data_IF_795740158352
#
_entry.id   IF_795740158352
#
_cell.length_a   1.000
_cell.length_b   1.000
_cell.length_c   1.000
_cell.angle_alpha   90.00
_cell.angle_beta   90.00
_cell.angle_gamma   90.00
#
_symmetry.space_group_name_H-M   'P 1'
#
loop_
_entity.id
_entity.type
_entity.pdbx_description
1 polymer ?
#
# COMPACT_ATOMS: atom_id res chain seq x y z
N UNK A 1 4.36 21.04 2.34
CA UNK A 1 3.22 20.86 1.67
C UNK A 1 1.77 22.27 2.03
N UNK A 2 1.42 23.01 0.84
CA UNK A 2 0.43 23.74 1.02
C UNK A 2 -1.03 22.86 0.76
N UNK A 3 -1.92 23.89 1.44
CA UNK A 3 -3.20 23.23 1.59
C UNK A 3 -3.74 22.69 -0.13
N UNK A 4 -3.48 23.60 -1.26
CA UNK A 4 -3.87 23.56 -2.22
C UNK A 4 -3.19 22.03 -3.21
N UNK A 5 -1.89 21.72 -2.73
CA UNK A 5 -1.35 20.57 -3.14
C UNK A 5 -1.54 19.18 -2.80
N UNK A 6 -1.75 19.41 -1.36
CA UNK A 6 -3.14 18.78 -0.73
C UNK A 6 -3.92 17.90 -1.73
N UNK A 7 -5.07 19.31 -2.59
CA UNK A 7 -5.99 18.88 -3.10
C UNK A 7 -5.87 18.29 -4.58
N UNK A 8 -4.69 18.55 -4.92
CA UNK A 8 -4.23 18.48 -6.46
C UNK A 8 -4.17 16.55 -6.36
N UNK A 9 -3.39 15.88 -5.44
CA UNK A 9 -3.00 14.45 -5.11
C UNK A 9 -4.66 13.52 -4.98
N UNK A 10 -5.66 14.64 -3.82
CA UNK A 10 -6.15 13.71 -3.81
C UNK A 10 -7.91 13.82 -4.59
N UNK A 11 -7.90 14.52 -5.69
CA UNK A 11 -8.54 14.63 -7.28
C UNK A 11 -8.80 13.48 -7.83
N UNK A 12 -7.91 12.23 -7.48
CA UNK A 12 -8.22 11.23 -8.64
C UNK A 12 -9.27 10.27 -7.53
N UNK A 13 -10.51 9.53 -8.18
CA UNK A 13 -11.14 8.88 -7.43
C UNK A 13 -10.88 7.36 -6.65
N UNK A 14 -9.79 7.33 -6.80
CA UNK A 14 -9.30 6.61 -6.35
C UNK A 14 -8.67 6.70 -4.34
N UNK A 15 -8.73 8.19 -4.37
CA UNK A 15 -8.52 8.65 -2.43
C UNK A 15 -9.57 8.62 -1.78
N UNK A 16 -11.13 8.54 -2.46
CA UNK A 16 -12.19 7.66 -2.04
C UNK A 16 -12.75 6.82 -1.40
N UNK A 17 -11.69 5.98 -2.53
CA UNK A 17 -12.28 4.62 -2.86
C UNK A 17 -11.81 3.56 -1.68
N UNK A 18 -12.07 2.65 -0.73
CA UNK A 18 -11.31 1.24 -0.51
C UNK A 18 -10.35 0.84 -1.26
N UNK A 19 -9.51 1.27 -0.78
CA UNK A 19 -7.80 1.06 -1.09
C UNK A 19 -7.20 0.12 -0.49
N UNK A 20 -6.33 -1.04 -1.27
CA UNK A 20 -5.29 -1.91 -0.84
C UNK A 20 -3.79 -0.53 -1.01
N UNK A 21 -3.27 -0.81 0.40
CA UNK A 21 -1.85 0.29 0.45
C UNK A 21 -0.97 -0.63 0.49
N UNK A 22 -0.21 -0.84 -0.57
CA UNK A 22 1.16 -1.80 -0.65
C UNK A 22 2.42 -1.08 0.58
N UNK A 23 3.62 -1.91 0.41
CA UNK A 23 4.58 -1.84 1.68
C UNK A 23 5.19 -0.22 0.94
N UNK A 24 5.57 -0.28 -0.42
CA UNK A 24 6.34 0.93 -0.88
C UNK A 24 5.60 2.47 -0.13
N UNK A 25 4.07 2.81 -0.20
CA UNK A 25 3.80 3.50 0.27
C UNK A 25 4.25 3.51 1.58
N UNK A 26 3.91 2.70 2.30
CA UNK A 26 3.84 2.81 3.84
C UNK A 26 6.06 3.53 4.52
N UNK A 27 6.64 2.70 3.41
CA UNK A 27 8.29 2.95 3.26
C UNK A 27 8.35 4.22 3.01
N UNK A 28 7.60 5.44 1.88
CA UNK A 28 7.98 6.05 1.61
C UNK A 28 7.73 7.32 2.65
N UNK A 29 6.51 6.90 4.02
CA UNK A 29 6.56 7.75 4.87
C UNK A 29 7.66 8.15 5.86
N UNK A 30 8.87 6.98 5.63
CA UNK A 30 10.09 7.26 6.33
C UNK A 30 10.95 7.60 5.59
N UNK A 31 10.73 7.90 4.07
CA UNK A 31 11.90 8.43 3.23
C UNK A 31 12.46 9.62 3.58
N UNK A 32 13.81 10.11 3.24
CA UNK A 32 14.51 11.22 3.69
C UNK A 32 15.13 11.99 2.17
N UNK A 33 15.43 10.88 1.15
CA UNK A 33 15.80 11.24 -0.29
C UNK A 33 14.41 11.65 -0.97
N UNK A 34 13.62 11.26 -0.93
CA UNK A 34 12.28 11.52 -2.07
C UNK A 34 10.85 12.90 -0.75
N UNK A 35 11.20 13.69 -0.37
CA UNK A 35 10.30 14.57 0.33
C UNK A 35 9.28 14.71 -0.39
N UNK A 36 8.84 15.06 -1.29
CA UNK A 36 7.55 14.93 -1.80
C UNK A 36 7.00 14.01 -1.86
N UNK A 37 7.50 12.67 -2.05
CA UNK A 37 6.67 11.46 -2.04
C UNK A 37 6.54 11.29 -1.01
N UNK A 38 7.36 11.36 0.18
CA UNK A 38 7.51 11.03 1.77
C UNK A 38 5.89 12.36 2.21
N UNK A 39 5.86 13.63 1.53
CA UNK A 39 4.52 13.95 2.37
C UNK A 39 3.21 13.49 1.23
N UNK A 40 3.23 13.33 0.02
CA UNK A 40 2.25 12.68 -0.77
C UNK A 40 1.72 11.57 0.18
N UNK A 41 2.16 10.29 0.49
CA UNK A 41 2.26 9.02 1.11
C UNK A 41 2.24 9.80 2.47
N UNK A 42 2.32 10.53 3.54
CA UNK A 42 1.53 10.74 4.35
C UNK A 42 0.44 11.17 4.37
N UNK A 43 0.16 12.21 2.90
CA UNK A 43 -1.34 12.58 3.09
C UNK A 43 -2.30 11.43 3.09
N UNK A 44 -1.86 10.49 1.99
CA UNK A 44 -2.69 9.48 1.59
C UNK A 44 -3.02 8.66 2.78
N UNK A 45 -2.45 8.27 3.89
CA UNK A 45 -2.38 6.90 4.55
C UNK A 45 -3.04 8.48 5.41
N UNK A 46 -3.13 9.16 5.68
CA UNK A 46 -3.65 9.93 6.80
C UNK A 46 -5.47 10.18 6.35
N UNK A 47 -5.09 10.03 5.22
CA UNK A 47 -6.77 9.98 4.32
C UNK A 47 -7.69 8.92 4.93
N UNK A 48 -6.91 7.92 4.44
CA UNK A 48 -7.24 6.33 4.50
C UNK A 48 -7.57 6.20 6.05
N UNK A 49 -7.18 6.61 6.79
CA UNK A 49 -7.25 6.51 7.78
C UNK A 49 -8.64 7.03 8.36
N UNK A 50 -8.30 8.36 8.04
CA UNK A 50 -9.78 9.21 8.76
C UNK A 50 -11.25 8.92 8.31
N UNK A 51 -10.97 8.43 6.65
CA UNK A 51 -12.28 8.56 5.83
C UNK A 51 -12.71 6.67 6.31
N UNK A 52 -11.80 5.35 6.60
CA UNK A 52 -11.68 4.41 6.84
C UNK A 52 -11.72 3.76 5.78
N UNK A 53 -10.97 3.67 4.70
CA UNK A 53 -10.93 3.36 3.22
C UNK A 53 -9.91 2.59 3.16
N UNK A 54 -8.42 2.66 3.91
CA UNK A 54 -7.59 2.10 3.72
C UNK A 54 -7.82 0.73 4.20
N UNK A 55 -6.78 -0.42 3.54
CA UNK A 55 -6.24 -1.68 3.67
C UNK A 55 -5.06 -1.81 3.47
N UNK A 56 -4.61 -2.67 4.13
CA UNK A 56 -3.13 -3.51 4.05
C UNK A 56 -3.40 -4.97 4.77
N UNK A 57 -1.98 -5.29 4.29
CA UNK A 57 -2.02 -6.94 4.87
C UNK A 57 -0.53 -7.12 5.93
N UNK A 58 -0.87 -8.27 6.22
CA UNK A 58 0.36 -8.94 7.46
C UNK A 58 1.51 -8.68 6.48
N UNK A 59 1.54 -9.14 5.55
CA UNK A 59 2.73 -9.12 4.30
C UNK A 59 2.99 -7.63 4.20
N UNK A 60 2.52 -6.60 4.15
CA UNK A 60 2.50 -5.31 3.86
C UNK A 60 3.78 -5.12 5.28
N UNK A 61 2.92 -5.18 6.37
CA UNK A 61 3.30 -4.67 7.59
C UNK A 61 4.92 -5.54 7.87
N UNK A 62 5.41 -6.77 7.59
CA UNK A 62 6.25 -7.35 7.73
C UNK A 62 7.48 -6.45 6.82
N UNK A 63 7.50 -6.40 5.52
CA UNK A 63 7.91 -6.10 4.54
C UNK A 63 8.53 -4.14 4.95
N UNK A 64 7.48 -3.44 5.61
CA UNK A 64 7.38 -2.13 6.12
C UNK A 64 8.31 -2.27 7.00
N UNK A 65 8.40 -2.99 8.21
CA UNK A 65 9.33 -3.37 9.53
C UNK A 65 10.44 -3.95 8.88
N UNK A 66 10.99 -4.68 7.82
CA UNK A 66 12.33 -5.19 7.32
C UNK A 66 12.85 -3.72 6.50
N UNK A 67 12.02 -2.80 5.82
CA UNK A 67 12.28 -2.08 5.10
C UNK A 67 13.16 -0.92 6.09
N UNK A 68 12.03 -0.56 6.54
CA UNK A 68 12.23 0.65 7.88
C UNK A 68 13.63 0.54 8.37
N UNK A 69 14.26 -0.66 8.91
CA UNK A 69 14.68 -0.94 9.88
C UNK A 69 16.27 -0.87 9.05
N UNK A 70 15.88 -1.96 7.79
CA UNK A 70 17.31 -2.21 7.53
C UNK A 70 17.94 -1.64 6.36
N UNK A 71 17.08 -0.70 5.49
CA UNK A 71 17.31 0.13 4.72
C UNK A 71 17.21 1.96 4.74
N UNK A 72 15.90 2.36 5.85
CA UNK A 72 16.08 3.62 6.17
C UNK A 72 16.39 3.67 7.64
N UNK A 73 17.15 3.00 7.96
CA UNK A 73 18.03 3.28 9.29
C UNK A 73 17.10 3.92 10.64
N UNK A 74 15.90 3.41 10.43
CA UNK A 74 14.42 3.71 11.73
C UNK A 74 14.94 2.79 12.31
N UNK A 75 14.82 3.27 13.72
CA UNK A 75 14.95 2.95 15.10
C UNK A 75 13.83 1.76 15.14
N UNK A 76 14.59 0.36 15.66
CA UNK A 76 13.00 -0.70 16.08
C UNK A 76 12.17 -0.19 16.28
N UNK A 77 12.34 0.35 17.94
CA UNK A 77 10.68 1.20 18.46
C UNK A 77 10.30 1.68 17.88
N UNK A 78 10.57 2.89 17.17
CA UNK A 78 10.09 3.81 16.04
C UNK A 78 9.55 3.39 15.09
N UNK A 79 9.84 1.92 14.19
CA UNK A 79 9.64 1.24 13.43
C UNK A 79 8.00 0.58 14.05
N UNK A 80 8.60 -0.17 14.96
CA UNK A 80 6.95 -0.86 15.71
C UNK A 80 5.72 0.10 15.93
N UNK A 81 6.37 1.07 16.65
CA UNK A 81 4.87 2.08 17.10
C UNK A 81 4.21 2.54 15.60
N UNK A 82 5.19 2.70 14.59
CA UNK A 82 4.50 3.07 13.30
C UNK A 82 4.11 1.77 12.14
N UNK A 83 4.45 0.71 12.61
CA UNK A 83 3.17 -0.36 12.42
C UNK A 83 2.24 -0.62 13.25
N UNK A 84 2.03 -0.54 14.32
CA UNK A 84 1.06 -0.54 15.28
C UNK A 84 0.18 0.54 14.77
N UNK A 85 0.58 1.90 14.54
CA UNK A 85 -0.04 3.11 13.85
C UNK A 85 -0.89 2.67 12.46
N UNK A 86 -0.02 2.22 11.87
CA UNK A 86 -0.58 1.61 10.21
C UNK A 86 -1.89 0.45 10.62
N UNK A 87 -1.44 -0.92 11.69
CA UNK A 87 -2.71 -1.93 11.83
C UNK A 87 -3.60 -1.16 12.28
N UNK A 88 -3.86 0.01 12.68
CA UNK A 88 -5.36 1.06 12.41
C UNK A 88 -6.34 0.95 11.14
N UNK A 89 -5.54 0.65 10.24
CA UNK A 89 -6.26 0.20 8.85
C UNK A 89 -6.81 -0.83 9.06
N UNK A 90 -7.74 -1.62 8.07
CA UNK A 90 -8.24 -2.54 7.84
C UNK A 90 -7.14 -3.53 7.35
N UNK A 91 -6.97 -4.66 8.34
CA UNK A 91 -5.51 -5.69 8.09
C UNK A 91 -6.37 -6.56 7.67
N UNK A 92 -5.95 -7.17 6.48
CA UNK A 92 -6.23 -8.25 5.94
C UNK A 92 -4.55 -9.44 6.17
N UNK A 93 -5.21 -10.47 6.72
CA UNK A 93 -4.28 -11.74 7.22
C UNK A 93 -3.84 -12.66 6.06
N UNK A 94 -2.72 -12.78 6.02
CA UNK A 94 -1.93 -13.59 4.89
C UNK A 94 -2.08 -14.87 5.48
N UNK A 95 -2.80 -15.87 5.17
CA UNK A 95 -3.33 -17.32 5.51
C UNK A 95 -2.76 -18.20 4.52
N UNK A 96 -3.12 -19.08 5.02
CA UNK A 96 -3.13 -20.15 4.14
C UNK A 96 -3.57 -20.36 2.51
N UNK A 97 -5.19 -20.14 2.86
CA UNK A 97 -6.09 -19.77 1.93
C UNK A 97 -6.11 -18.82 0.44
N UNK A 98 -5.19 -17.68 1.50
CA UNK A 98 -4.81 -16.43 0.70
C UNK A 98 -3.02 -16.89 -0.44
N UNK A 99 -2.68 -17.22 0.19
CA UNK A 99 -1.02 -17.86 0.05
C UNK A 99 -1.79 -18.90 -1.75
N UNK A 100 -2.98 -20.09 -1.16
CA UNK A 100 -3.16 -20.72 -2.44
C UNK A 100 -3.89 -20.27 -3.73
N UNK A 101 -4.29 -19.01 -3.07
CA UNK A 101 -5.26 -18.07 -4.26
C UNK A 101 -4.41 -17.00 -4.83
N UNK A 102 -3.19 -16.99 -4.06
CA UNK A 102 -2.37 -15.79 -5.03
C UNK A 102 -1.31 -16.81 -6.15
N UNK A 103 -0.68 -18.32 -5.37
CA UNK A 103 -0.25 -18.87 -6.34
C UNK A 103 -1.02 -19.27 -7.91
N UNK A 104 -2.06 -19.11 -7.61
CA UNK A 104 -3.13 -19.53 -8.84
C UNK A 104 -3.32 -18.44 -9.36
N UNK A 105 -3.33 -17.02 -9.00
CA UNK A 105 -3.03 -15.89 -9.66
C UNK A 105 -2.13 -15.88 -10.75
N UNK A 106 -0.70 -15.71 -9.80
CA UNK A 106 0.42 -16.07 -10.23
C UNK A 106 0.63 -16.55 -11.36
N UNK A 107 0.18 -17.61 -11.83
CA UNK A 107 -0.21 -18.86 -12.49
C UNK A 107 -0.81 -18.37 -14.37
N UNK A 108 -1.83 -17.37 -13.95
CA UNK A 108 -2.88 -16.52 -14.83
C UNK A 108 -2.26 -15.61 -15.34
N UNK A 109 -1.07 -14.89 -14.27
CA UNK A 109 -1.28 -13.32 -15.03
C UNK A 109 0.34 -13.05 -15.05
N UNK A 110 1.27 -13.82 -14.61
CA UNK A 110 2.55 -14.02 -14.71
C UNK A 110 3.14 -13.03 -13.74
N UNK A 111 2.67 -12.59 -12.96
CA UNK A 111 2.98 -11.80 -11.90
C UNK A 111 4.15 -12.45 -11.01
N UNK A 112 4.84 -11.45 -10.29
CA UNK A 112 5.74 -12.07 -8.97
C UNK A 112 4.97 -12.07 -8.05
N UNK A 113 5.44 -13.49 -7.25
CA UNK A 113 4.86 -13.95 -6.04
C UNK A 113 4.20 -13.39 -5.23
N UNK A 114 5.19 -12.38 -4.50
CA UNK A 114 4.89 -11.39 -4.18
C UNK A 114 3.42 -9.91 -4.51
N UNK A 115 3.81 -9.70 -5.69
CA UNK A 115 2.86 -9.13 -6.05
C UNK A 115 1.26 -9.53 -6.10
N UNK A 116 1.40 -11.17 -6.37
CA UNK A 116 0.23 -12.04 -6.56
C UNK A 116 -0.20 -11.98 -5.22
N UNK A 117 0.74 -12.05 -3.70
CA UNK A 117 0.08 -12.11 -2.91
C UNK A 117 -0.87 -10.77 -2.77
N UNK A 118 -0.09 -9.16 -3.04
CA UNK A 118 -0.71 -8.17 -2.54
C UNK A 118 -2.28 -7.48 -3.30
N UNK A 119 -2.23 -8.30 -4.57
CA UNK A 119 -3.27 -8.26 -5.34
C UNK A 119 -4.40 -9.17 -4.70
N UNK A 120 -3.94 -10.29 -4.71
CA UNK A 120 -5.50 -11.22 -3.99
C UNK A 120 -5.45 -10.43 -2.54
N UNK A 121 -4.78 -9.97 -1.37
CA UNK A 121 -5.09 -9.43 -0.31
C UNK A 121 -5.90 -7.87 -0.57
N UNK A 122 -5.67 -7.42 -1.67
CA UNK A 122 -6.34 -6.53 -2.26
C UNK A 122 -7.78 -6.95 -2.45
N UNK A 123 -7.87 -8.23 -3.27
CA UNK A 123 -9.34 -8.76 -3.55
C UNK A 123 -9.75 -9.21 -2.46
N UNK A 124 -9.40 -10.01 -1.57
CA UNK A 124 -10.00 -10.38 -0.15
C UNK A 124 -10.43 -9.22 0.71
N UNK A 125 -9.90 -8.17 0.66
CA UNK A 125 -10.08 -6.80 1.46
C UNK A 125 -11.44 -6.10 0.89
N UNK A 126 -11.53 -6.35 -0.71
CA UNK A 126 -12.41 -5.87 -1.03
C UNK A 126 -12.75 -4.09 -1.89
N UNK A 127 -11.21 -3.96 -2.03
CA UNK A 127 -10.60 -2.95 -2.83
C UNK A 127 -10.62 -2.84 -4.04
N UNK A 128 -11.54 -2.04 -4.35
CA UNK A 128 -11.40 -1.79 -6.12
C UNK A 128 -10.01 -0.94 -6.48
N UNK A 129 -9.22 -0.64 -5.90
CA UNK A 129 -8.26 0.25 -5.94
C UNK A 129 -6.95 -0.25 -5.33
N UNK A 130 -5.98 -0.56 -5.87
CA UNK A 130 -4.21 -1.21 -4.95
C UNK A 130 -3.80 0.25 -5.31
N UNK A 131 -3.15 0.80 -4.33
CA UNK A 131 -2.19 1.86 -4.73
C UNK A 131 -0.59 1.31 -4.26
N UNK A 132 -0.14 1.43 -5.58
CA UNK A 132 1.70 0.56 -5.45
C UNK A 132 2.21 1.65 -6.66
N UNK A 133 3.59 2.20 -5.99
CA UNK A 133 4.59 2.62 -6.97
C UNK A 133 5.18 1.47 -7.86
N UNK A 134 5.72 0.11 -7.46
CA UNK A 134 6.22 -0.66 -8.23
C UNK A 134 5.47 -1.64 -9.12
N UNK A 135 4.23 -2.18 -8.78
CA UNK A 135 3.88 -3.12 -9.55
C UNK A 135 2.93 -2.24 -10.77
N UNK A 136 3.36 -2.51 -11.84
CA UNK A 136 3.43 -2.51 -13.53
C UNK A 136 3.13 -3.46 -14.44
N UNK A 137 1.71 -3.46 -14.36
CA UNK A 137 1.02 -4.81 -14.79
C UNK A 137 -0.27 -3.29 -15.67
N UNK A 138 0.34 -2.44 -16.11
CA UNK A 138 -0.75 -2.19 -17.42
C UNK A 138 -2.16 -1.97 -17.32
N UNK A 139 -2.73 -1.59 -16.27
CA UNK A 139 -3.91 -0.44 -15.70
C UNK A 139 -4.90 -1.58 -15.05
N UNK A 140 -4.86 -3.03 -15.21
CA UNK A 140 -6.26 -3.81 -14.05
C UNK A 140 -5.90 -5.24 -13.99
N UNK A 141 -5.30 -5.32 -13.24
CA UNK A 141 -5.25 -7.29 -12.39
C UNK A 141 -6.97 -7.47 -11.79
N UNK A 142 -7.50 -8.44 -12.46
CA UNK A 142 -8.68 -8.52 -13.00
C UNK A 142 -9.96 -7.31 -12.00
N UNK A 143 -10.16 -7.14 -11.30
CA UNK A 143 -11.01 -6.41 -10.57
C UNK A 143 -10.55 -4.88 -10.02
N UNK A 144 -9.16 -5.13 -9.78
CA UNK A 144 -8.62 -4.03 -9.01
C UNK A 144 -7.95 -3.30 -9.97
N UNK A 145 -7.98 -2.08 -9.85
CA UNK A 145 -7.34 -0.73 -10.48
C UNK A 145 -6.05 -0.66 -9.91
N UNK A 146 -4.75 -0.49 -10.39
CA UNK A 146 -3.34 -0.57 -9.92
C UNK A 146 -3.33 0.81 -10.67
N UNK A 147 -2.92 1.96 -9.56
CA UNK A 147 -2.78 3.44 -9.07
C UNK A 147 -1.40 3.80 -8.53
N UNK A 148 -0.73 4.52 -9.24
CA UNK A 148 0.40 4.79 -8.21
C UNK A 148 0.33 6.36 -8.21
N UNK A 149 0.30 6.64 -6.80
CA UNK A 149 -0.19 7.80 -6.32
C UNK A 149 0.93 8.98 -6.58
N UNK A 150 2.30 8.45 -7.24
CA UNK A 150 3.60 9.11 -7.46
C UNK A 150 3.64 9.70 -8.90
N UNK A 151 2.94 8.89 -9.95
CA UNK A 151 2.91 9.55 -11.40
C UNK A 151 1.82 10.35 -11.43
N UNK A 152 2.82 11.44 -12.03
CA UNK A 152 1.80 12.79 -12.41
C UNK A 152 1.34 12.49 -13.67
#
# INVERSE_FOLDING_TARGET
MSAPERKAVLRDAGALQRAFIDSNILVHTDATDAPAKRDCALALIEQHMYTRTGVISTQVLQEYYAVATRKLGVVPELAQRKAALFARLDVVQVDLQLILAAIDLLRLHRLSFWDALIVQAGRVGGCPVLLSEDLHDGGRLRDIRVVNPFST
#
